data_IF_447954063277
#
_entry.id   IF_447954063277
#
_cell.length_a   1.000
_cell.length_b   1.000
_cell.length_c   1.000
_cell.angle_alpha   90.00
_cell.angle_beta   90.00
_cell.angle_gamma   90.00
#
_symmetry.space_group_name_H-M   'P 1'
#
loop_
_entity.id
_entity.type
_entity.pdbx_description
1 polymer ?
2 non-polymer ?
3 non-polymer ?
4 non-polymer ?
5 water ?
#
# COMPACT_ATOMS: atom_id res chain seq x y z
N UNK A 3 -8.00 -29.35 -13.23
CA UNK A 3 -7.34 -29.84 -11.99
C UNK A 3 -6.88 -28.68 -11.09
N UNK A 4 -7.16 -27.45 -11.52
CA UNK A 4 -6.76 -26.25 -10.80
C UNK A 4 -7.94 -25.69 -10.02
N UNK A 5 -7.67 -25.24 -8.80
CA UNK A 5 -8.73 -24.66 -7.99
C UNK A 5 -9.25 -23.40 -8.68
N UNK A 6 -10.56 -23.12 -8.58
CA UNK A 6 -11.13 -21.93 -9.21
C UNK A 6 -10.85 -20.69 -8.33
N UNK A 7 -10.34 -20.94 -7.12
CA UNK A 7 -10.01 -19.91 -6.14
C UNK A 7 -9.62 -20.63 -4.86
N UNK A 8 -9.11 -19.88 -3.88
CA UNK A 8 -8.76 -20.46 -2.60
C UNK A 8 -8.79 -19.39 -1.51
N UNK A 9 -9.78 -19.50 -0.62
CA UNK A 9 -9.98 -18.55 0.46
C UNK A 9 -10.19 -19.28 1.78
N UNK A 10 -10.13 -18.53 2.89
CA UNK A 10 -10.30 -19.09 4.21
C UNK A 10 -11.67 -19.68 4.48
N UNK A 11 -12.71 -19.00 4.03
CA UNK A 11 -14.06 -19.46 4.25
C UNK A 11 -15.07 -18.71 3.37
N UNK A 12 -15.54 -19.40 2.33
CA UNK A 12 -16.53 -18.84 1.42
C UNK A 12 -17.77 -18.37 2.19
N UNK A 13 -18.00 -18.98 3.34
CA UNK A 13 -19.15 -18.63 4.15
C UNK A 13 -19.16 -17.19 4.61
N UNK A 14 -18.02 -16.50 4.51
CA UNK A 14 -17.94 -15.09 4.94
C UNK A 14 -18.41 -14.09 3.85
N UNK A 15 -18.73 -14.58 2.67
CA UNK A 15 -19.16 -13.72 1.55
C UNK A 15 -20.31 -12.74 1.85
N UNK A 16 -21.28 -13.15 2.65
CA UNK A 16 -22.38 -12.25 2.90
C UNK A 16 -21.96 -11.02 3.69
N UNK A 17 -21.16 -11.24 4.73
CA UNK A 17 -20.67 -10.15 5.56
C UNK A 17 -19.76 -9.27 4.69
N UNK A 18 -18.97 -9.91 3.85
CA UNK A 18 -18.08 -9.21 2.97
C UNK A 18 -18.82 -8.30 2.00
N UNK A 19 -19.89 -8.82 1.41
CA UNK A 19 -20.69 -8.03 0.46
C UNK A 19 -21.23 -6.79 1.18
N UNK A 20 -21.71 -6.95 2.40
CA UNK A 20 -22.17 -5.79 3.17
C UNK A 20 -21.03 -4.77 3.31
N UNK A 21 -19.81 -5.27 3.54
CA UNK A 21 -18.60 -4.45 3.70
C UNK A 21 -18.35 -3.65 2.41
N UNK A 22 -18.37 -4.35 1.28
CA UNK A 22 -18.17 -3.71 -0.02
C UNK A 22 -19.26 -2.67 -0.30
N UNK A 23 -20.50 -2.92 0.15
CA UNK A 23 -21.58 -1.97 -0.12
C UNK A 23 -21.27 -0.64 0.58
N UNK A 24 -20.86 -0.73 1.84
CA UNK A 24 -20.54 0.49 2.56
C UNK A 24 -19.33 1.17 1.89
N UNK A 25 -18.28 0.39 1.62
CA UNK A 25 -17.05 0.92 0.97
C UNK A 25 -17.32 1.61 -0.36
N UNK A 26 -18.17 1.00 -1.19
CA UNK A 26 -18.47 1.59 -2.50
C UNK A 26 -18.95 3.02 -2.34
N UNK A 27 -19.75 3.25 -1.31
CA UNK A 27 -20.30 4.56 -1.05
C UNK A 27 -19.24 5.54 -0.58
N UNK A 28 -18.04 5.04 -0.20
CA UNK A 28 -16.91 5.90 0.24
C UNK A 28 -15.86 6.08 -0.86
N UNK A 29 -16.07 5.41 -1.99
CA UNK A 29 -15.15 5.42 -3.09
C UNK A 29 -15.73 5.98 -4.42
N UNK A 30 -16.08 7.28 -4.43
CA UNK A 30 -16.65 7.90 -5.64
C UNK A 30 -15.75 7.81 -6.88
N UNK A 31 -14.44 7.80 -6.70
CA UNK A 31 -13.56 7.71 -7.85
C UNK A 31 -13.75 6.39 -8.56
N UNK A 32 -13.85 5.31 -7.79
CA UNK A 32 -14.02 4.03 -8.43
C UNK A 32 -15.47 3.96 -8.97
N UNK A 33 -16.44 4.37 -8.19
CA UNK A 33 -17.81 4.32 -8.68
C UNK A 33 -17.97 5.15 -9.97
N UNK A 34 -17.37 6.33 -10.02
CA UNK A 34 -17.46 7.16 -11.23
C UNK A 34 -16.76 6.50 -12.41
N UNK A 35 -15.72 5.70 -12.18
CA UNK A 35 -15.08 5.01 -13.31
C UNK A 35 -16.11 4.02 -13.92
N UNK A 36 -16.75 3.23 -13.08
CA UNK A 36 -17.74 2.27 -13.54
C UNK A 36 -18.87 2.97 -14.30
N UNK A 37 -19.32 4.09 -13.77
CA UNK A 37 -20.40 4.85 -14.38
C UNK A 37 -19.98 5.33 -15.77
N UNK A 38 -18.69 5.58 -15.96
CA UNK A 38 -18.23 6.05 -17.26
C UNK A 38 -17.79 4.97 -18.24
N UNK A 39 -17.26 3.86 -17.74
CA UNK A 39 -16.80 2.81 -18.63
C UNK A 39 -17.48 1.46 -18.66
N UNK A 40 -18.56 1.26 -17.91
CA UNK A 40 -19.18 -0.05 -17.93
C UNK A 40 -19.75 -0.30 -19.31
N UNK A 41 -20.28 0.76 -19.92
CA UNK A 41 -20.87 0.68 -21.26
C UNK A 41 -19.88 0.32 -22.36
N UNK A 42 -18.75 1.01 -22.38
CA UNK A 42 -17.75 0.79 -23.41
C UNK A 42 -16.68 -0.25 -23.16
N UNK A 43 -16.64 -0.83 -21.96
CA UNK A 43 -15.63 -1.86 -21.63
C UNK A 43 -14.20 -1.65 -22.18
N UNK A 44 -13.58 -0.48 -21.88
CA UNK A 44 -12.22 -0.25 -22.38
C UNK A 44 -11.21 -1.35 -22.02
N UNK A 45 -11.50 -2.14 -20.99
CA UNK A 45 -10.54 -3.19 -20.63
C UNK A 45 -10.85 -4.57 -21.24
N UNK A 46 -11.88 -4.63 -22.09
CA UNK A 46 -12.24 -5.89 -22.76
C UNK A 46 -10.96 -6.41 -23.40
N UNK A 47 -10.66 -7.68 -23.18
CA UNK A 47 -9.45 -8.25 -23.73
C UNK A 47 -8.33 -8.32 -22.70
N UNK A 48 -8.39 -7.46 -21.69
CA UNK A 48 -7.34 -7.48 -20.69
C UNK A 48 -7.50 -8.67 -19.77
N UNK A 49 -6.40 -9.33 -19.48
CA UNK A 49 -6.38 -10.42 -18.54
C UNK A 49 -5.37 -9.93 -17.46
N UNK A 50 -5.94 -9.22 -16.47
CA UNK A 50 -5.20 -8.62 -15.36
C UNK A 50 -4.94 -9.54 -14.17
N UNK A 51 -3.68 -9.76 -13.86
CA UNK A 51 -3.33 -10.56 -12.69
C UNK A 51 -2.93 -9.50 -11.64
N UNK A 52 -3.58 -9.52 -10.48
CA UNK A 52 -3.26 -8.57 -9.41
C UNK A 52 -2.56 -9.21 -8.22
N UNK A 53 -1.59 -8.51 -7.64
CA UNK A 53 -0.92 -9.00 -6.44
C UNK A 53 -0.95 -7.77 -5.52
N UNK A 54 -1.95 -7.69 -4.66
CA UNK A 54 -2.10 -6.53 -3.80
C UNK A 54 -3.08 -6.88 -2.67
N UNK A 55 -2.66 -6.62 -1.42
CA UNK A 55 -3.48 -6.87 -0.22
C UNK A 55 -4.97 -7.07 -0.56
N UNK A 56 -5.49 -8.28 -0.28
CA UNK A 56 -6.88 -8.65 -0.61
C UNK A 56 -7.83 -8.17 0.48
N UNK A 57 -8.14 -6.87 0.44
CA UNK A 57 -9.00 -6.17 1.41
C UNK A 57 -10.36 -5.73 0.79
N UNK A 58 -11.26 -5.21 1.61
CA UNK A 58 -12.55 -4.68 1.13
C UNK A 58 -12.28 -3.66 -0.01
N UNK A 59 -11.32 -2.76 0.19
CA UNK A 59 -10.99 -1.75 -0.81
C UNK A 59 -10.55 -2.38 -2.12
N UNK A 60 -9.67 -3.37 -2.02
CA UNK A 60 -9.16 -4.04 -3.20
C UNK A 60 -10.31 -4.81 -3.93
N UNK A 61 -11.30 -5.25 -3.18
CA UNK A 61 -12.41 -5.98 -3.78
C UNK A 61 -13.22 -5.02 -4.67
N UNK A 62 -13.39 -3.77 -4.22
CA UNK A 62 -14.11 -2.76 -5.01
C UNK A 62 -13.31 -2.42 -6.27
N UNK A 63 -11.98 -2.48 -6.17
CA UNK A 63 -11.10 -2.21 -7.30
C UNK A 63 -11.25 -3.36 -8.28
N UNK A 64 -11.13 -4.59 -7.77
CA UNK A 64 -11.27 -5.79 -8.60
C UNK A 64 -12.61 -5.73 -9.35
N UNK A 65 -13.70 -5.46 -8.66
CA UNK A 65 -14.99 -5.41 -9.38
C UNK A 65 -15.10 -4.22 -10.34
N UNK A 66 -14.36 -3.15 -10.08
CA UNK A 66 -14.41 -2.00 -10.98
C UNK A 66 -13.77 -2.41 -12.30
N UNK A 67 -12.67 -3.14 -12.19
CA UNK A 67 -11.95 -3.57 -13.38
C UNK A 67 -12.83 -4.55 -14.19
N UNK A 68 -13.42 -5.50 -13.49
CA UNK A 68 -14.28 -6.47 -14.16
C UNK A 68 -15.41 -5.73 -14.88
N UNK A 69 -16.00 -4.75 -14.22
CA UNK A 69 -17.08 -3.94 -14.78
C UNK A 69 -16.64 -3.21 -16.05
N UNK A 70 -15.35 -2.92 -16.12
CA UNK A 70 -14.76 -2.21 -17.23
C UNK A 70 -14.36 -3.21 -18.31
N UNK A 71 -14.73 -4.47 -18.07
CA UNK A 71 -14.48 -5.51 -19.05
C UNK A 71 -13.32 -6.47 -18.96
N UNK A 72 -12.39 -6.24 -18.05
CA UNK A 72 -11.26 -7.16 -17.98
C UNK A 72 -11.61 -8.45 -17.26
N UNK A 73 -10.74 -9.44 -17.44
CA UNK A 73 -10.82 -10.70 -16.73
C UNK A 73 -9.74 -10.49 -15.66
N UNK A 74 -10.05 -10.86 -14.42
CA UNK A 74 -9.10 -10.65 -13.31
C UNK A 74 -8.86 -11.89 -12.45
N UNK A 75 -7.61 -12.06 -12.01
CA UNK A 75 -7.17 -13.15 -11.11
C UNK A 75 -6.27 -12.42 -10.13
N UNK A 76 -6.51 -12.64 -8.85
CA UNK A 76 -5.83 -11.92 -7.79
C UNK A 76 -5.15 -12.70 -6.68
N UNK A 77 -4.09 -12.12 -6.13
CA UNK A 77 -3.43 -12.71 -4.96
C UNK A 77 -3.06 -11.49 -4.05
N UNK A 78 -2.87 -11.76 -2.75
CA UNK A 78 -2.48 -10.70 -1.83
C UNK A 78 -0.96 -10.52 -1.94
N UNK A 79 -0.45 -9.33 -1.62
CA UNK A 79 0.99 -9.10 -1.69
C UNK A 79 1.62 -9.18 -0.30
N UNK A 80 0.87 -9.73 0.65
CA UNK A 80 1.38 -9.93 2.03
C UNK A 80 0.64 -11.10 2.64
N UNK A 81 1.38 -11.92 3.40
CA UNK A 81 0.78 -13.06 4.03
C UNK A 81 -0.24 -12.73 5.14
N UNK A 82 -0.19 -11.53 5.74
CA UNK A 82 -1.18 -11.24 6.81
C UNK A 82 -2.20 -10.14 6.46
N UNK A 83 -2.24 -9.65 5.22
CA UNK A 83 -3.14 -8.52 4.94
C UNK A 83 -4.51 -8.80 4.40
N UNK A 84 -4.72 -10.01 3.89
CA UNK A 84 -6.03 -10.34 3.36
C UNK A 84 -7.13 -10.21 4.41
N UNK A 85 -8.29 -9.75 3.96
CA UNK A 85 -9.46 -9.62 4.80
C UNK A 85 -10.34 -10.75 4.20
N UNK A 86 -10.48 -11.81 4.99
CA UNK A 86 -11.20 -12.98 4.56
C UNK A 86 -12.63 -12.75 4.10
N UNK A 87 -13.36 -11.82 4.70
CA UNK A 87 -14.73 -11.64 4.23
C UNK A 87 -14.73 -11.03 2.82
N UNK A 88 -13.75 -10.15 2.55
CA UNK A 88 -13.63 -9.51 1.23
C UNK A 88 -13.18 -10.53 0.18
N UNK A 89 -12.22 -11.37 0.53
CA UNK A 89 -11.73 -12.42 -0.37
C UNK A 89 -12.91 -13.38 -0.69
N UNK A 90 -13.67 -13.77 0.31
CA UNK A 90 -14.83 -14.65 0.08
C UNK A 90 -15.87 -13.99 -0.84
N UNK A 91 -16.20 -12.72 -0.63
CA UNK A 91 -17.18 -12.06 -1.52
C UNK A 91 -16.68 -12.11 -2.97
N UNK A 92 -15.38 -11.92 -3.17
CA UNK A 92 -14.83 -11.94 -4.51
C UNK A 92 -14.90 -13.35 -5.10
N UNK A 93 -14.46 -14.32 -4.32
CA UNK A 93 -14.45 -15.73 -4.74
C UNK A 93 -15.86 -16.10 -5.19
N UNK A 94 -16.81 -15.78 -4.31
CA UNK A 94 -18.22 -16.04 -4.54
C UNK A 94 -18.72 -15.41 -5.82
N UNK A 95 -18.30 -14.17 -6.09
CA UNK A 95 -18.69 -13.48 -7.33
C UNK A 95 -18.06 -14.20 -8.53
N UNK A 96 -17.32 -15.27 -8.25
CA UNK A 96 -16.71 -16.05 -9.30
C UNK A 96 -15.44 -15.50 -9.91
N UNK A 97 -14.71 -14.70 -9.14
CA UNK A 97 -13.46 -14.12 -9.65
C UNK A 97 -12.39 -15.00 -9.02
N UNK A 98 -11.38 -15.40 -9.79
CA UNK A 98 -10.42 -16.25 -9.10
C UNK A 98 -9.48 -15.49 -8.14
N UNK A 99 -9.66 -15.72 -6.85
CA UNK A 99 -8.81 -15.08 -5.88
C UNK A 99 -8.16 -16.19 -5.02
N UNK A 100 -6.86 -16.08 -4.78
CA UNK A 100 -6.09 -17.03 -3.96
C UNK A 100 -5.49 -16.20 -2.82
N UNK A 101 -6.18 -16.13 -1.68
CA UNK A 101 -5.71 -15.32 -0.55
C UNK A 101 -6.46 -15.53 0.76
N UNK A 102 -5.69 -15.54 1.85
CA UNK A 102 -6.25 -15.67 3.18
C UNK A 102 -5.28 -15.07 4.19
N UNK A 103 -5.81 -14.61 5.32
CA UNK A 103 -4.99 -14.01 6.35
C UNK A 103 -4.21 -15.11 7.04
N UNK A 104 -2.89 -14.97 7.03
CA UNK A 104 -2.03 -15.95 7.68
C UNK A 104 -1.47 -17.03 6.78
N UNK A 105 -1.03 -16.68 5.57
CA UNK A 105 -0.45 -17.69 4.66
C UNK A 105 1.00 -18.00 5.09
N UNK A 106 1.53 -19.16 4.68
CA UNK A 106 2.93 -19.47 4.95
C UNK A 106 3.60 -18.89 3.72
N UNK A 107 4.92 -18.81 3.72
CA UNK A 107 5.65 -18.25 2.58
C UNK A 107 5.52 -19.07 1.32
N UNK A 108 5.50 -20.38 1.47
CA UNK A 108 5.35 -21.24 0.30
C UNK A 108 3.95 -21.00 -0.29
N UNK A 109 2.94 -20.95 0.57
CA UNK A 109 1.57 -20.69 0.09
C UNK A 109 1.48 -19.34 -0.59
N UNK A 110 2.13 -18.32 -0.01
CA UNK A 110 2.13 -16.97 -0.58
C UNK A 110 2.58 -17.05 -2.05
N UNK A 111 3.65 -17.79 -2.29
CA UNK A 111 4.15 -17.88 -3.65
C UNK A 111 3.17 -18.67 -4.51
N UNK A 112 2.64 -19.75 -3.95
CA UNK A 112 1.68 -20.59 -4.65
C UNK A 112 0.49 -19.76 -5.18
N UNK A 113 -0.06 -18.91 -4.31
CA UNK A 113 -1.19 -18.05 -4.67
C UNK A 113 -0.90 -17.14 -5.84
N UNK A 114 0.30 -16.56 -5.87
CA UNK A 114 0.64 -15.69 -6.99
C UNK A 114 0.68 -16.52 -8.30
N UNK A 115 1.23 -17.73 -8.19
CA UNK A 115 1.33 -18.66 -9.33
C UNK A 115 -0.04 -19.01 -9.92
N UNK A 116 -1.06 -19.16 -9.08
CA UNK A 116 -2.40 -19.46 -9.57
C UNK A 116 -3.04 -18.30 -10.34
N UNK A 117 -2.39 -17.15 -10.39
CA UNK A 117 -3.00 -16.03 -11.10
C UNK A 117 -2.41 -15.81 -12.48
N UNK A 118 -1.28 -16.45 -12.77
CA UNK A 118 -0.61 -16.25 -14.05
C UNK A 118 -1.32 -16.78 -15.29
N UNK A 119 -1.99 -17.92 -15.13
CA UNK A 119 -2.69 -18.51 -16.26
C UNK A 119 -4.22 -18.50 -16.08
N UNK A 120 -4.88 -17.84 -17.03
CA UNK A 120 -6.32 -17.72 -17.03
C UNK A 120 -6.95 -18.86 -17.86
N UNK A 121 -8.27 -18.94 -17.75
CA UNK A 121 -9.03 -19.93 -18.52
C UNK A 121 -8.49 -19.82 -19.96
N UNK A 122 -8.63 -18.65 -20.57
CA UNK A 122 -8.20 -18.44 -21.95
C UNK A 122 -6.84 -17.76 -22.20
N UNK A 123 -5.76 -18.23 -21.60
CA UNK A 123 -4.48 -17.62 -21.90
C UNK A 123 -3.81 -16.85 -20.77
N UNK A 124 -2.45 -16.82 -20.74
CA UNK A 124 -1.67 -16.13 -19.71
C UNK A 124 -2.05 -14.65 -19.55
N UNK A 125 -1.53 -14.04 -18.49
CA UNK A 125 -1.79 -12.64 -18.19
C UNK A 125 -1.22 -11.74 -19.27
N UNK A 126 -1.96 -10.68 -19.58
CA UNK A 126 -1.50 -9.69 -20.54
C UNK A 126 -1.38 -8.33 -19.82
N UNK A 127 -1.59 -8.34 -18.50
CA UNK A 127 -1.47 -7.13 -17.65
C UNK A 127 -1.11 -7.45 -16.18
N UNK A 128 -0.29 -6.60 -15.60
CA UNK A 128 0.10 -6.75 -14.20
C UNK A 128 -0.36 -5.55 -13.38
N UNK A 129 -0.90 -5.79 -12.18
CA UNK A 129 -1.29 -4.71 -11.26
C UNK A 129 -0.55 -5.16 -10.01
N UNK A 130 0.58 -4.51 -9.72
CA UNK A 130 1.45 -4.95 -8.62
C UNK A 130 1.54 -3.99 -7.42
N UNK A 131 1.93 -4.54 -6.26
CA UNK A 131 2.10 -3.70 -5.07
C UNK A 131 3.31 -4.26 -4.34
N UNK A 132 4.48 -3.70 -4.61
CA UNK A 132 5.69 -4.19 -3.98
C UNK A 132 6.67 -4.81 -4.97
N UNK A 133 6.20 -5.11 -6.18
CA UNK A 133 7.06 -5.71 -7.17
C UNK A 133 7.17 -7.23 -7.16
N UNK A 134 6.60 -7.92 -6.20
CA UNK A 134 6.73 -9.38 -6.16
C UNK A 134 6.24 -10.08 -7.44
N UNK A 135 5.06 -9.74 -7.94
CA UNK A 135 4.56 -10.35 -9.17
C UNK A 135 5.49 -9.94 -10.32
N UNK A 136 5.79 -8.65 -10.39
CA UNK A 136 6.69 -8.12 -11.41
C UNK A 136 8.03 -8.89 -11.43
N UNK A 137 8.60 -9.15 -10.27
CA UNK A 137 9.87 -9.84 -10.19
C UNK A 137 9.78 -11.34 -10.51
N UNK A 138 8.62 -11.92 -10.21
CA UNK A 138 8.37 -13.35 -10.46
C UNK A 138 8.34 -13.58 -11.99
N UNK A 139 7.57 -12.76 -12.69
CA UNK A 139 7.49 -12.88 -14.12
C UNK A 139 8.86 -12.63 -14.76
N UNK A 140 9.49 -11.49 -14.47
CA UNK A 140 10.82 -11.20 -15.03
C UNK A 140 11.87 -12.24 -14.67
N UNK A 141 11.69 -12.98 -13.59
CA UNK A 141 12.75 -13.93 -13.29
C UNK A 141 12.45 -15.41 -13.52
N UNK A 142 11.18 -15.81 -13.45
CA UNK A 142 10.81 -17.21 -13.63
C UNK A 142 9.93 -17.45 -14.85
N UNK A 143 9.27 -16.41 -15.33
CA UNK A 143 8.41 -16.55 -16.48
C UNK A 143 8.62 -15.51 -17.57
N UNK A 144 9.88 -15.16 -17.88
CA UNK A 144 10.15 -14.16 -18.93
C UNK A 144 9.45 -14.40 -20.24
N UNK A 145 9.27 -15.69 -20.55
CA UNK A 145 8.61 -16.09 -21.79
C UNK A 145 7.23 -15.44 -21.92
N UNK A 146 6.65 -15.04 -20.79
CA UNK A 146 5.33 -14.43 -20.79
C UNK A 146 5.40 -12.92 -21.00
N UNK A 147 6.61 -12.38 -20.97
CA UNK A 147 6.78 -10.93 -21.13
C UNK A 147 6.22 -10.37 -22.43
N UNK A 148 6.53 -10.99 -23.60
CA UNK A 148 5.98 -10.42 -24.83
C UNK A 148 4.47 -10.33 -24.82
N UNK A 149 3.82 -11.23 -24.08
CA UNK A 149 2.38 -11.18 -24.00
C UNK A 149 1.84 -10.17 -22.97
N UNK A 150 2.70 -9.49 -22.23
CA UNK A 150 2.23 -8.51 -21.21
C UNK A 150 2.38 -7.10 -21.71
N UNK A 151 1.26 -6.41 -21.88
CA UNK A 151 1.25 -5.06 -22.40
C UNK A 151 1.68 -3.98 -21.38
N UNK A 152 1.45 -4.23 -20.09
CA UNK A 152 1.82 -3.22 -19.11
C UNK A 152 1.77 -3.66 -17.66
N UNK A 153 2.38 -2.80 -16.82
CA UNK A 153 2.49 -2.98 -15.37
C UNK A 153 2.08 -1.67 -14.71
N UNK A 154 1.26 -1.72 -13.66
CA UNK A 154 0.94 -0.49 -12.91
C UNK A 154 1.42 -0.87 -11.49
N UNK A 155 2.19 0.00 -10.83
CA UNK A 155 2.74 -0.36 -9.53
C UNK A 155 2.30 0.62 -8.44
N UNK A 156 1.78 0.03 -7.38
CA UNK A 156 1.20 0.76 -6.25
C UNK A 156 2.10 1.49 -5.24
N UNK A 157 3.22 0.88 -4.85
CA UNK A 157 3.96 1.46 -3.74
C UNK A 157 5.42 1.87 -3.93
N UNK A 158 5.89 2.72 -3.02
CA UNK A 158 7.26 3.23 -3.06
C UNK A 158 8.35 2.17 -3.27
N UNK A 159 8.33 1.11 -2.47
CA UNK A 159 9.30 0.06 -2.62
C UNK A 159 9.26 -0.61 -4.03
N UNK A 160 8.06 -0.85 -4.57
CA UNK A 160 7.92 -1.49 -5.87
C UNK A 160 8.40 -0.53 -6.95
N UNK A 161 8.13 0.75 -6.75
CA UNK A 161 8.53 1.73 -7.72
C UNK A 161 10.04 1.85 -7.73
N UNK A 162 10.62 1.77 -6.55
CA UNK A 162 12.07 1.87 -6.51
C UNK A 162 12.66 0.65 -7.27
N UNK A 163 12.13 -0.54 -7.03
CA UNK A 163 12.56 -1.76 -7.73
C UNK A 163 12.54 -1.51 -9.25
N UNK A 164 11.38 -1.06 -9.77
CA UNK A 164 11.25 -0.77 -11.18
C UNK A 164 12.36 0.12 -11.72
N UNK A 165 12.69 1.20 -11.03
CA UNK A 165 13.77 2.07 -11.51
C UNK A 165 15.11 1.31 -11.44
N UNK A 166 15.29 0.40 -10.49
CA UNK A 166 16.55 -0.34 -10.44
C UNK A 166 16.60 -1.29 -11.64
N UNK A 167 15.44 -1.86 -11.98
CA UNK A 167 15.34 -2.77 -13.11
C UNK A 167 15.58 -2.04 -14.44
N UNK A 168 14.92 -0.89 -14.61
CA UNK A 168 15.06 -0.11 -15.83
C UNK A 168 16.51 0.36 -15.99
N UNK A 169 17.15 0.71 -14.88
CA UNK A 169 18.54 1.16 -14.95
C UNK A 169 19.45 0.00 -15.32
N UNK A 170 18.95 -1.23 -15.20
CA UNK A 170 19.79 -2.37 -15.52
C UNK A 170 19.35 -3.22 -16.74
N UNK A 171 18.68 -2.57 -17.69
CA UNK A 171 18.20 -3.24 -18.89
C UNK A 171 17.22 -4.38 -18.66
N UNK A 172 16.84 -4.66 -17.41
CA UNK A 172 15.91 -5.77 -17.11
C UNK A 172 14.43 -5.49 -17.37
N UNK A 173 13.97 -4.29 -17.08
CA UNK A 173 12.57 -4.00 -17.28
C UNK A 173 12.21 -4.26 -18.75
N UNK A 174 11.32 -5.22 -19.00
CA UNK A 174 10.92 -5.55 -20.38
C UNK A 174 9.53 -5.14 -20.79
N UNK A 175 8.79 -4.53 -19.88
CA UNK A 175 7.41 -4.13 -20.17
C UNK A 175 7.18 -2.72 -19.67
N UNK A 176 6.33 -1.95 -20.36
CA UNK A 176 6.05 -0.57 -19.94
C UNK A 176 5.43 -0.58 -18.53
N UNK A 177 5.83 0.37 -17.67
CA UNK A 177 5.29 0.42 -16.31
C UNK A 177 4.88 1.83 -15.94
N UNK A 178 3.71 1.96 -15.30
CA UNK A 178 3.27 3.27 -14.84
C UNK A 178 3.47 3.27 -13.32
N UNK A 179 4.17 4.30 -12.84
CA UNK A 179 4.46 4.51 -11.42
C UNK A 179 3.18 5.11 -10.84
N UNK A 180 2.38 4.28 -10.17
CA UNK A 180 1.14 4.77 -9.56
C UNK A 180 1.47 5.42 -8.17
N UNK A 181 2.45 4.86 -7.46
CA UNK A 181 2.78 5.44 -6.15
C UNK A 181 3.02 6.93 -6.24
N UNK A 182 3.77 7.34 -7.27
CA UNK A 182 4.06 8.73 -7.47
C UNK A 182 3.06 9.64 -8.17
N UNK A 183 1.84 9.18 -8.40
CA UNK A 183 0.85 10.12 -8.88
C UNK A 183 0.70 11.05 -7.59
N UNK A 184 0.43 12.34 -7.73
CA UNK A 184 0.30 13.17 -6.53
C UNK A 184 -0.83 12.63 -5.65
N UNK A 185 -1.97 12.34 -6.28
CA UNK A 185 -3.14 11.84 -5.59
C UNK A 185 -2.98 10.49 -4.91
N UNK A 186 -1.80 9.90 -5.03
CA UNK A 186 -1.56 8.66 -4.33
C UNK A 186 -0.56 8.92 -3.18
N UNK A 187 0.70 9.20 -3.53
CA UNK A 187 1.80 9.48 -2.57
C UNK A 187 1.47 10.55 -1.49
N UNK A 188 0.82 11.65 -1.86
CA UNK A 188 0.52 12.72 -0.90
C UNK A 188 -0.83 12.58 -0.15
N UNK A 189 -1.51 11.47 -0.41
CA UNK A 189 -2.80 11.16 0.22
C UNK A 189 -2.78 9.78 0.87
N UNK A 190 -2.56 8.72 0.08
CA UNK A 190 -2.55 7.38 0.63
C UNK A 190 -1.35 7.26 1.61
N UNK A 191 -0.15 7.47 1.11
CA UNK A 191 1.03 7.27 1.99
C UNK A 191 0.96 8.17 3.26
N UNK A 192 0.48 9.39 3.13
CA UNK A 192 0.40 10.34 4.26
C UNK A 192 -0.87 10.21 5.16
N UNK A 193 -2.03 10.65 4.63
CA UNK A 193 -3.29 10.63 5.37
C UNK A 193 -3.79 9.24 5.68
N UNK A 194 -3.48 8.28 4.81
CA UNK A 194 -3.89 6.91 5.08
C UNK A 194 -3.13 6.33 6.31
N UNK A 195 -1.80 6.39 6.32
CA UNK A 195 -1.07 5.86 7.49
C UNK A 195 -1.39 6.72 8.71
N UNK A 196 -1.70 8.00 8.51
CA UNK A 196 -2.05 8.86 9.65
C UNK A 196 -3.22 8.24 10.41
N UNK A 197 -4.09 7.50 9.74
CA UNK A 197 -5.22 6.90 10.46
C UNK A 197 -5.02 5.41 10.68
N UNK A 198 -4.44 4.68 9.72
CA UNK A 198 -4.38 3.25 9.97
C UNK A 198 -3.19 2.73 10.81
N UNK A 199 -2.14 3.53 11.00
CA UNK A 199 -1.02 3.08 11.87
C UNK A 199 -1.59 2.97 13.29
N UNK A 200 -2.29 4.02 13.75
CA UNK A 200 -2.87 4.00 15.10
C UNK A 200 -3.87 2.87 15.28
N UNK A 201 -4.69 2.67 14.25
CA UNK A 201 -5.69 1.60 14.26
C UNK A 201 -5.00 0.24 14.56
N UNK A 202 -3.92 -0.03 13.83
CA UNK A 202 -3.21 -1.30 14.05
C UNK A 202 -2.59 -1.38 15.43
N UNK A 203 -1.94 -0.31 15.88
CA UNK A 203 -1.34 -0.36 17.23
C UNK A 203 -2.43 -0.56 18.26
N UNK A 204 -3.58 0.13 18.05
CA UNK A 204 -4.68 0.02 19.04
C UNK A 204 -5.35 -1.34 19.09
N UNK A 205 -5.72 -1.88 17.93
CA UNK A 205 -6.40 -3.17 17.94
C UNK A 205 -5.46 -4.24 18.52
N UNK A 206 -4.18 -4.09 18.25
CA UNK A 206 -3.20 -5.07 18.77
C UNK A 206 -2.94 -4.98 20.28
N UNK A 207 -2.75 -3.76 20.80
CA UNK A 207 -2.32 -3.54 22.17
C UNK A 207 -3.20 -2.73 23.10
N UNK A 208 -4.12 -1.94 22.53
CA UNK A 208 -4.96 -1.05 23.34
C UNK A 208 -4.16 -0.08 24.20
N UNK A 209 -2.89 0.13 23.85
CA UNK A 209 -2.05 1.01 24.62
C UNK A 209 -2.42 2.53 24.53
N UNK A 210 -2.25 3.23 25.66
CA UNK A 210 -2.50 4.66 25.65
C UNK A 210 -1.34 5.28 24.85
N UNK A 211 -1.64 6.16 23.89
CA UNK A 211 -0.57 6.85 23.17
C UNK A 211 -0.08 8.10 23.94
N UNK A 212 -1.02 8.84 24.53
CA UNK A 212 -0.68 10.05 25.30
C UNK A 212 0.36 9.78 26.41
N UNK A 213 1.37 10.64 26.48
CA UNK A 213 2.35 10.44 27.53
C UNK A 213 3.56 9.61 27.09
N UNK A 214 3.40 8.83 26.02
CA UNK A 214 4.50 8.00 25.52
C UNK A 214 5.54 8.72 24.65
N UNK A 215 6.76 8.15 24.58
CA UNK A 215 7.74 8.68 23.64
C UNK A 215 7.58 7.66 22.48
N UNK A 216 7.47 8.16 21.26
CA UNK A 216 7.35 7.27 20.11
C UNK A 216 8.50 7.63 19.21
N UNK A 217 9.10 6.61 18.61
CA UNK A 217 10.20 6.80 17.73
C UNK A 217 9.79 6.35 16.34
N UNK A 218 9.82 7.27 15.39
CA UNK A 218 9.47 6.94 14.02
C UNK A 218 10.72 7.04 13.16
N UNK A 219 11.16 5.91 12.59
CA UNK A 219 12.33 5.88 11.70
C UNK A 219 11.89 6.23 10.31
N UNK A 220 12.45 7.30 9.78
CA UNK A 220 12.10 7.76 8.46
C UNK A 220 11.06 8.87 8.52
N UNK A 221 11.21 9.88 7.68
CA UNK A 221 10.29 11.01 7.64
C UNK A 221 9.90 11.31 6.22
N UNK A 222 9.57 10.23 5.49
CA UNK A 222 9.08 10.37 4.14
C UNK A 222 7.57 10.57 4.21
N UNK A 223 6.81 10.23 3.17
CA UNK A 223 5.36 10.48 3.26
C UNK A 223 4.71 9.60 4.35
N UNK A 224 5.20 8.38 4.50
CA UNK A 224 4.63 7.50 5.53
C UNK A 224 5.03 7.96 6.96
N UNK A 225 6.32 8.26 7.17
CA UNK A 225 6.75 8.72 8.47
C UNK A 225 6.05 10.05 8.86
N UNK A 226 5.87 10.95 7.90
CA UNK A 226 5.18 12.20 8.13
C UNK A 226 3.77 11.93 8.68
N UNK A 227 3.05 11.01 8.03
CA UNK A 227 1.70 10.69 8.51
C UNK A 227 1.69 10.01 9.89
N UNK A 228 2.63 9.08 10.10
CA UNK A 228 2.70 8.36 11.35
C UNK A 228 3.05 9.29 12.53
N UNK A 229 4.01 10.16 12.32
CA UNK A 229 4.50 11.11 13.33
C UNK A 229 3.35 12.03 13.69
N UNK A 230 2.68 12.57 12.67
CA UNK A 230 1.56 13.44 12.92
C UNK A 230 0.45 12.70 13.74
N UNK A 231 0.14 11.47 13.37
CA UNK A 231 -0.89 10.72 14.11
C UNK A 231 -0.56 10.53 15.63
N UNK A 232 0.64 10.04 15.88
CA UNK A 232 1.11 9.82 17.25
C UNK A 232 1.13 11.12 18.06
N UNK A 233 1.71 12.18 17.50
CA UNK A 233 1.73 13.48 18.19
C UNK A 233 0.29 14.04 18.47
N UNK A 234 -0.68 13.73 17.61
CA UNK A 234 -2.05 14.24 17.81
C UNK A 234 -2.70 13.61 19.04
N UNK A 235 -2.22 12.41 19.42
CA UNK A 235 -2.76 11.76 20.60
C UNK A 235 -1.91 12.03 21.88
N UNK A 236 -0.93 12.91 21.77
CA UNK A 236 -0.17 13.23 22.96
C UNK A 236 1.14 12.48 23.19
N UNK A 237 1.68 11.82 22.17
CA UNK A 237 2.97 11.17 22.32
C UNK A 237 4.05 12.16 21.99
N UNK A 238 5.21 12.02 22.61
CA UNK A 238 6.32 12.86 22.26
C UNK A 238 7.03 12.03 21.17
N UNK A 239 7.12 12.57 19.97
CA UNK A 239 7.70 11.90 18.82
C UNK A 239 9.14 12.25 18.44
N UNK A 240 9.98 11.22 18.41
CA UNK A 240 11.38 11.37 17.98
C UNK A 240 11.52 10.71 16.60
N UNK A 241 12.21 11.40 15.73
CA UNK A 241 12.41 11.00 14.35
C UNK A 241 13.88 10.62 14.01
N UNK A 242 14.09 9.58 13.20
CA UNK A 242 15.46 9.27 12.75
C UNK A 242 15.40 9.44 11.24
N UNK A 243 16.47 9.98 10.65
CA UNK A 243 16.55 10.17 9.19
C UNK A 243 18.00 10.12 8.66
N UNK A 244 18.13 9.79 7.37
CA UNK A 244 19.42 9.75 6.68
C UNK A 244 19.43 10.91 5.70
N UNK A 245 18.26 11.46 5.38
CA UNK A 245 18.19 12.54 4.40
C UNK A 245 18.13 13.91 5.09
N UNK A 246 19.15 14.75 4.87
CA UNK A 246 19.20 16.08 5.49
C UNK A 246 17.96 16.95 5.22
N UNK A 247 17.33 16.79 4.06
CA UNK A 247 16.14 17.58 3.77
C UNK A 247 14.96 17.12 4.62
N UNK A 248 14.60 15.83 4.57
CA UNK A 248 13.52 15.33 5.42
C UNK A 248 13.85 15.61 6.93
N UNK A 249 15.13 15.48 7.32
CA UNK A 249 15.51 15.73 8.73
C UNK A 249 15.20 17.19 9.12
N UNK A 250 15.55 18.13 8.24
CA UNK A 250 15.30 19.55 8.51
C UNK A 250 13.77 19.79 8.52
N UNK A 251 13.03 19.14 7.63
CA UNK A 251 11.55 19.30 7.65
C UNK A 251 11.02 18.87 9.06
N UNK A 252 11.42 17.70 9.52
CA UNK A 252 10.98 17.20 10.81
C UNK A 252 11.38 18.18 11.94
N UNK A 253 12.60 18.72 11.89
CA UNK A 253 13.03 19.65 12.96
C UNK A 253 12.19 20.91 12.97
N UNK A 254 11.87 21.43 11.79
CA UNK A 254 11.09 22.64 11.66
C UNK A 254 9.62 22.46 12.00
N UNK A 255 9.21 21.21 12.20
CA UNK A 255 7.84 20.88 12.63
C UNK A 255 7.89 20.61 14.17
N UNK A 256 9.02 20.86 14.80
CA UNK A 256 9.12 20.67 16.24
C UNK A 256 9.51 19.26 16.72
N UNK A 257 10.01 18.42 15.83
CA UNK A 257 10.42 17.08 16.26
C UNK A 257 11.93 17.02 16.48
N UNK A 258 12.30 16.32 17.54
CA UNK A 258 13.72 16.07 17.86
C UNK A 258 14.16 15.03 16.78
N UNK A 259 15.24 15.32 16.09
CA UNK A 259 15.73 14.36 15.11
C UNK A 259 17.07 13.76 15.60
N UNK A 260 17.10 12.46 15.88
CA UNK A 260 18.35 11.87 16.28
C UNK A 260 18.50 10.41 15.77
N UNK A 261 19.52 9.69 16.26
CA UNK A 261 19.72 8.34 15.76
C UNK A 261 18.99 7.28 16.57
N UNK A 262 18.80 6.13 15.92
CA UNK A 262 18.20 5.01 16.59
C UNK A 262 19.11 4.57 17.75
N UNK A 263 20.44 4.63 17.58
CA UNK A 263 21.30 4.21 18.70
C UNK A 263 20.98 5.00 19.97
N UNK A 264 20.67 6.26 19.77
CA UNK A 264 20.29 7.08 20.90
C UNK A 264 18.80 6.87 21.27
N UNK A 265 17.91 6.92 20.28
CA UNK A 265 16.49 6.82 20.62
C UNK A 265 15.99 5.51 21.17
N UNK A 266 16.66 4.40 20.86
CA UNK A 266 16.19 3.13 21.37
C UNK A 266 16.09 3.11 22.88
N UNK A 267 16.83 3.98 23.57
CA UNK A 267 16.81 4.04 25.03
C UNK A 267 15.62 4.83 25.60
N UNK A 268 14.99 5.62 24.74
CA UNK A 268 13.87 6.46 25.12
C UNK A 268 12.47 6.01 24.69
N UNK A 269 12.37 5.38 23.53
CA UNK A 269 11.08 4.99 23.03
C UNK A 269 10.27 4.01 23.80
N UNK A 270 8.95 4.24 23.77
CA UNK A 270 7.97 3.33 24.36
C UNK A 270 7.28 2.62 23.15
N UNK A 271 7.32 3.28 21.99
CA UNK A 271 6.68 2.80 20.78
C UNK A 271 7.62 3.07 19.66
N UNK A 272 7.82 2.08 18.80
CA UNK A 272 8.73 2.20 17.67
C UNK A 272 8.00 1.83 16.38
N UNK A 273 8.12 2.66 15.37
CA UNK A 273 7.49 2.44 14.07
C UNK A 273 8.52 2.70 13.00
N UNK A 274 8.74 1.73 12.12
CA UNK A 274 9.73 1.89 11.05
C UNK A 274 8.98 2.17 9.75
N UNK A 275 9.41 3.21 9.04
CA UNK A 275 8.76 3.65 7.81
C UNK A 275 9.74 3.88 6.67
N UNK A 276 10.95 3.30 6.78
CA UNK A 276 12.00 3.62 5.81
C UNK A 276 12.08 2.90 4.53
N UNK A 277 11.61 1.67 4.50
CA UNK A 277 11.70 0.86 3.30
C UNK A 277 13.12 0.30 3.19
N UNK A 278 13.86 0.38 4.27
CA UNK A 278 15.27 -0.05 4.33
C UNK A 278 15.50 -1.13 5.38
N UNK A 279 16.54 -1.93 5.18
CA UNK A 279 16.90 -3.02 6.10
C UNK A 279 17.69 -2.50 7.24
N UNK A 280 17.77 -3.32 8.29
CA UNK A 280 18.57 -3.07 9.49
C UNK A 280 18.29 -1.75 10.24
N UNK A 281 17.02 -1.49 10.54
CA UNK A 281 16.64 -0.26 11.25
C UNK A 281 16.68 -0.51 12.75
N UNK A 282 16.02 -1.56 13.20
CA UNK A 282 15.96 -1.91 14.64
C UNK A 282 16.64 -3.28 14.85
N UNK A 283 17.77 -3.24 15.54
CA UNK A 283 18.59 -4.44 15.77
C UNK A 283 18.60 -4.96 17.19
N UNK A 284 19.27 -6.09 17.38
CA UNK A 284 19.31 -6.67 18.70
C UNK A 284 19.92 -5.71 19.70
N UNK A 285 20.91 -4.95 19.26
CA UNK A 285 21.58 -3.99 20.14
C UNK A 285 20.60 -2.89 20.59
N UNK A 286 19.60 -2.59 19.73
CA UNK A 286 18.57 -1.61 20.07
C UNK A 286 17.59 -2.27 21.03
N UNK A 287 17.14 -3.49 20.72
CA UNK A 287 16.21 -4.13 21.65
C UNK A 287 16.72 -4.27 23.09
N UNK A 288 18.02 -4.48 23.25
CA UNK A 288 18.54 -4.68 24.61
C UNK A 288 18.55 -3.41 25.44
N UNK A 289 18.31 -2.28 24.79
CA UNK A 289 18.32 -0.97 25.46
C UNK A 289 16.92 -0.45 25.75
N UNK A 290 15.93 -1.16 25.22
CA UNK A 290 14.56 -0.69 25.34
C UNK A 290 13.84 -0.73 26.67
N UNK A 291 13.01 0.27 26.90
CA UNK A 291 12.18 0.31 28.10
C UNK A 291 11.28 -0.91 28.06
N UNK A 292 10.86 -1.35 29.25
CA UNK A 292 10.02 -2.52 29.42
C UNK A 292 8.66 -2.34 28.72
N UNK A 293 8.28 -3.41 27.99
CA UNK A 293 7.06 -3.48 27.18
C UNK A 293 7.03 -2.45 26.05
N UNK A 294 8.19 -2.09 25.52
CA UNK A 294 8.21 -1.20 24.39
C UNK A 294 7.44 -1.95 23.25
N UNK A 295 6.68 -1.20 22.45
CA UNK A 295 5.95 -1.78 21.33
C UNK A 295 6.71 -1.48 20.08
N UNK A 296 6.95 -2.50 19.27
CA UNK A 296 7.76 -2.36 18.07
C UNK A 296 7.02 -2.87 16.82
N UNK A 297 6.88 -2.00 15.82
CA UNK A 297 6.20 -2.39 14.60
C UNK A 297 6.84 -1.71 13.41
N UNK A 298 6.45 -2.21 12.24
CA UNK A 298 6.91 -1.78 10.92
C UNK A 298 5.69 -1.46 10.03
N UNK A 299 5.78 -0.45 9.19
CA UNK A 299 4.63 -0.17 8.34
C UNK A 299 5.18 -0.06 6.90
N UNK A 300 6.49 -0.30 6.74
CA UNK A 300 7.11 -0.27 5.42
C UNK A 300 6.65 -1.52 4.62
N UNK A 301 6.77 -1.48 3.30
CA UNK A 301 6.25 -2.63 2.52
C UNK A 301 6.67 -4.05 2.93
N UNK A 302 7.97 -4.30 2.94
CA UNK A 302 8.48 -5.62 3.34
C UNK A 302 8.92 -5.60 4.79
N UNK A 303 8.90 -6.79 5.42
CA UNK A 303 9.33 -6.93 6.78
C UNK A 303 10.84 -7.15 6.79
N UNK A 304 11.59 -6.09 6.50
CA UNK A 304 13.03 -6.16 6.48
C UNK A 304 13.67 -5.11 7.44
N UNK A 305 12.83 -4.27 8.02
CA UNK A 305 13.30 -3.21 8.88
C UNK A 305 13.69 -3.60 10.31
N UNK A 306 12.99 -4.57 10.88
CA UNK A 306 13.22 -5.00 12.25
C UNK A 306 13.86 -6.41 12.26
N UNK A 307 14.81 -6.64 13.16
CA UNK A 307 15.47 -7.95 13.26
C UNK A 307 14.65 -8.83 14.17
N UNK A 308 13.55 -9.35 13.62
CA UNK A 308 12.66 -10.21 14.35
C UNK A 308 13.39 -11.55 14.63
N UNK A 309 14.19 -12.01 13.67
CA UNK A 309 14.96 -13.25 13.87
C UNK A 309 15.76 -13.12 15.16
N UNK A 310 16.35 -11.93 15.38
CA UNK A 310 17.12 -11.75 16.61
C UNK A 310 16.31 -12.02 17.86
N UNK A 311 15.06 -11.54 17.90
CA UNK A 311 14.20 -11.75 19.08
C UNK A 311 13.88 -13.20 19.30
N UNK A 312 13.55 -13.90 18.22
CA UNK A 312 13.20 -15.31 18.31
C UNK A 312 14.37 -16.15 18.79
N UNK A 313 15.57 -15.77 18.38
CA UNK A 313 16.78 -16.49 18.79
C UNK A 313 17.33 -16.09 20.14
N UNK A 314 17.05 -14.87 20.58
CA UNK A 314 17.64 -14.40 21.83
C UNK A 314 16.77 -14.18 23.07
N UNK A 315 15.46 -14.15 22.90
CA UNK A 315 14.56 -13.98 24.02
C UNK A 315 14.53 -15.26 24.85
N UNK A 316 14.21 -15.10 26.11
CA UNK A 316 14.12 -16.21 27.01
C UNK A 316 12.68 -16.76 27.01
N UNK A 317 11.73 -15.94 26.52
CA UNK A 317 10.31 -16.30 26.44
C UNK A 317 9.65 -15.61 25.28
N UNK A 318 8.61 -16.26 24.76
CA UNK A 318 7.83 -15.73 23.66
C UNK A 318 6.40 -16.24 23.86
N UNK A 319 5.49 -15.29 24.14
CA UNK A 319 4.10 -15.57 24.40
C UNK A 319 3.20 -14.93 23.34
N UNK A 320 2.40 -15.74 22.67
CA UNK A 320 1.51 -15.14 21.69
C UNK A 320 0.32 -14.58 22.46
N UNK A 321 0.11 -13.27 22.38
CA UNK A 321 -1.01 -12.66 23.12
C UNK A 321 -2.32 -12.95 22.39
N UNK A 322 -2.30 -12.75 21.06
CA UNK A 322 -3.46 -12.97 20.17
C UNK A 322 -2.81 -12.97 18.79
N UNK A 323 -3.55 -13.25 17.69
CA UNK A 323 -2.92 -13.26 16.36
C UNK A 323 -2.18 -11.97 16.05
N UNK A 324 -0.98 -12.08 15.49
CA UNK A 324 -0.16 -10.92 15.15
C UNK A 324 0.38 -10.09 16.34
N UNK A 325 0.27 -10.62 17.54
CA UNK A 325 0.81 -9.88 18.70
C UNK A 325 1.60 -10.85 19.60
N UNK A 326 2.91 -10.64 19.65
CA UNK A 326 3.81 -11.47 20.43
C UNK A 326 4.54 -10.64 21.47
N UNK A 327 4.63 -11.18 22.67
CA UNK A 327 5.32 -10.48 23.73
C UNK A 327 6.53 -11.30 24.18
N UNK A 328 7.71 -10.79 23.92
CA UNK A 328 8.93 -11.47 24.34
C UNK A 328 9.45 -10.99 25.67
N UNK A 329 10.29 -11.85 26.26
CA UNK A 329 10.99 -11.56 27.50
C UNK A 329 12.47 -11.80 27.20
N UNK A 330 13.30 -10.78 27.39
CA UNK A 330 14.73 -10.91 27.10
C UNK A 330 15.55 -11.32 28.32
N UNK A 331 16.81 -11.67 28.08
CA UNK A 331 17.73 -12.04 29.16
C UNK A 331 17.78 -10.93 30.20
N UNK A 332 17.71 -9.66 29.81
CA UNK A 332 17.73 -8.62 30.84
C UNK A 332 16.46 -8.54 31.65
N UNK A 333 15.54 -9.46 31.45
CA UNK A 333 14.31 -9.44 32.23
C UNK A 333 13.25 -8.50 31.65
N UNK A 334 13.61 -7.66 30.69
CA UNK A 334 12.61 -6.75 30.15
C UNK A 334 11.82 -7.35 28.98
N UNK A 335 10.61 -6.83 28.75
CA UNK A 335 9.71 -7.30 27.70
C UNK A 335 9.55 -6.39 26.47
N UNK A 336 9.40 -7.05 25.32
CA UNK A 336 9.22 -6.41 24.01
C UNK A 336 7.92 -6.92 23.36
N UNK A 337 7.00 -6.03 22.97
CA UNK A 337 5.74 -6.40 22.29
C UNK A 337 6.01 -6.21 20.80
N UNK A 338 5.94 -7.28 20.02
CA UNK A 338 6.24 -7.17 18.58
C UNK A 338 4.93 -7.39 17.81
N UNK A 339 4.64 -6.50 16.86
CA UNK A 339 3.36 -6.59 16.13
C UNK A 339 3.49 -7.21 14.74
N UNK A 340 2.58 -8.13 14.41
CA UNK A 340 2.54 -8.76 13.09
C UNK A 340 3.88 -9.37 12.63
N UNK A 341 4.68 -9.82 13.59
CA UNK A 341 5.97 -10.39 13.24
C UNK A 341 6.77 -9.47 12.33
N UNK A 342 6.54 -8.16 12.43
CA UNK A 342 7.33 -7.26 11.61
C UNK A 342 6.73 -6.92 10.27
N UNK A 343 5.60 -7.52 9.90
CA UNK A 343 4.98 -7.20 8.63
C UNK A 343 4.17 -5.91 8.80
N UNK A 344 3.87 -5.22 7.71
CA UNK A 344 3.19 -3.93 7.81
C UNK A 344 2.00 -3.98 8.78
N UNK A 345 2.13 -3.17 9.84
CA UNK A 345 1.17 -3.21 10.93
C UNK A 345 -0.27 -2.72 10.66
N UNK A 346 -0.45 -1.76 9.76
CA UNK A 346 -1.79 -1.24 9.51
C UNK A 346 -2.70 -2.29 8.88
N UNK A 347 -2.12 -3.11 8.00
CA UNK A 347 -2.85 -4.20 7.34
C UNK A 347 -2.79 -5.54 8.13
N UNK A 348 -1.69 -5.76 8.84
CA UNK A 348 -1.54 -6.99 9.62
C UNK A 348 -2.36 -7.04 10.90
N UNK A 349 -2.49 -5.90 11.58
CA UNK A 349 -3.23 -5.80 12.84
C UNK A 349 -4.57 -5.02 12.77
N UNK A 350 -4.82 -4.39 11.63
CA UNK A 350 -6.07 -3.68 11.47
C UNK A 350 -6.56 -3.87 10.01
N UNK A 351 -7.25 -2.89 9.48
CA UNK A 351 -7.82 -3.08 8.15
C UNK A 351 -7.22 -2.19 7.07
N UNK A 352 -5.98 -1.75 7.28
CA UNK A 352 -5.39 -0.88 6.27
C UNK A 352 -6.04 0.49 6.26
N UNK A 353 -5.65 1.28 5.27
CA UNK A 353 -6.20 2.62 5.11
C UNK A 353 -7.69 2.57 4.88
N UNK A 354 -8.41 3.59 5.33
CA UNK A 354 -9.87 3.62 5.09
C UNK A 354 -10.15 3.69 3.57
N UNK A 355 -11.36 3.25 3.19
CA UNK A 355 -11.75 3.20 1.79
C UNK A 355 -11.67 4.53 1.00
N UNK A 356 -12.08 5.65 1.58
CA UNK A 356 -12.06 6.90 0.83
C UNK A 356 -10.70 7.24 0.26
N UNK A 357 -9.64 7.06 1.06
CA UNK A 357 -8.33 7.42 0.52
C UNK A 357 -7.85 6.36 -0.46
N UNK A 358 -8.27 5.13 -0.21
CA UNK A 358 -7.89 4.04 -1.12
C UNK A 358 -8.58 4.25 -2.50
N UNK A 359 -9.70 4.99 -2.54
CA UNK A 359 -10.40 5.31 -3.81
C UNK A 359 -9.45 6.16 -4.70
N UNK A 360 -8.68 7.05 -4.07
CA UNK A 360 -7.71 7.90 -4.77
C UNK A 360 -6.67 6.95 -5.39
N UNK A 361 -6.11 6.05 -4.58
CA UNK A 361 -5.10 5.15 -5.12
C UNK A 361 -5.58 4.24 -6.23
N UNK A 362 -6.74 3.64 -6.01
CA UNK A 362 -7.29 2.70 -6.96
C UNK A 362 -7.87 3.36 -8.21
N UNK A 363 -8.23 4.63 -8.14
CA UNK A 363 -8.75 5.31 -9.35
C UNK A 363 -7.50 5.50 -10.23
N UNK A 364 -6.41 5.90 -9.59
CA UNK A 364 -5.13 5.98 -10.28
C UNK A 364 -4.81 4.64 -10.95
N UNK A 365 -4.93 3.53 -10.21
CA UNK A 365 -4.65 2.19 -10.75
C UNK A 365 -5.52 1.84 -11.96
N UNK A 366 -6.82 2.10 -11.89
CA UNK A 366 -7.73 1.80 -13.00
C UNK A 366 -7.27 2.65 -14.22
N UNK A 367 -7.04 3.95 -14.02
CA UNK A 367 -6.55 4.84 -15.08
C UNK A 367 -5.28 4.30 -15.74
N UNK A 368 -4.33 3.83 -14.92
CA UNK A 368 -3.07 3.27 -15.41
C UNK A 368 -3.33 2.05 -16.30
N UNK A 369 -4.17 1.13 -15.82
CA UNK A 369 -4.53 -0.05 -16.58
C UNK A 369 -5.13 0.38 -17.91
N UNK A 370 -6.12 1.26 -17.90
CA UNK A 370 -6.73 1.73 -19.13
C UNK A 370 -5.65 2.34 -20.04
N UNK A 371 -4.86 3.27 -19.49
CA UNK A 371 -3.77 3.89 -20.25
C UNK A 371 -2.95 2.84 -20.98
N UNK A 372 -2.20 2.03 -20.24
CA UNK A 372 -1.36 1.01 -20.84
C UNK A 372 -2.13 0.12 -21.81
N UNK A 373 -3.23 -0.46 -21.35
CA UNK A 373 -4.02 -1.35 -22.22
C UNK A 373 -4.54 -0.66 -23.48
N UNK A 374 -5.28 0.43 -23.29
CA UNK A 374 -5.90 1.22 -24.33
C UNK A 374 -4.98 2.11 -25.20
N UNK A 375 -3.82 2.53 -24.70
CA UNK A 375 -2.90 3.38 -25.49
C UNK A 375 -1.42 2.97 -25.38
N UNK A 376 -1.08 1.71 -25.68
CA UNK A 376 0.31 1.25 -25.60
C UNK A 376 1.34 2.02 -26.42
N UNK A 377 0.89 2.64 -27.51
CA UNK A 377 1.76 3.42 -28.39
C UNK A 377 2.35 4.62 -27.62
N UNK A 378 1.67 4.98 -26.55
CA UNK A 378 2.06 6.11 -25.72
C UNK A 378 3.04 5.69 -24.61
N UNK A 379 3.24 4.39 -24.45
CA UNK A 379 4.13 3.91 -23.40
C UNK A 379 5.28 2.95 -23.80
N UNK A 380 6.47 3.51 -24.06
CA UNK A 380 7.64 2.70 -24.42
C UNK A 380 8.07 1.95 -23.16
N UNK A 381 8.91 0.93 -23.31
CA UNK A 381 9.40 0.21 -22.15
C UNK A 381 10.11 1.24 -21.29
N UNK A 382 9.85 1.19 -19.99
CA UNK A 382 10.43 2.13 -19.04
C UNK A 382 9.45 2.32 -17.89
N UNK A 383 9.60 3.42 -17.15
CA UNK A 383 8.72 3.72 -16.02
C UNK A 383 8.14 5.09 -16.23
N UNK A 384 6.81 5.19 -16.24
CA UNK A 384 6.17 6.47 -16.51
C UNK A 384 5.22 6.97 -15.42
N UNK A 385 4.78 8.21 -15.59
CA UNK A 385 3.84 8.82 -14.68
C UNK A 385 2.58 9.02 -15.46
N UNK A 386 1.47 8.93 -14.75
CA UNK A 386 0.17 9.16 -15.35
C UNK A 386 0.26 10.65 -15.65
N UNK A 387 -0.46 11.13 -16.67
CA UNK A 387 -0.44 12.57 -17.01
C UNK A 387 -1.11 13.42 -15.92
N UNK A 388 -0.56 14.60 -15.66
CA UNK A 388 -1.09 15.46 -14.60
C UNK A 388 -2.56 15.69 -14.76
N UNK A 389 -3.00 15.70 -16.00
CA UNK A 389 -4.40 15.95 -16.19
C UNK A 389 -5.26 14.80 -15.59
N UNK A 390 -4.75 13.57 -15.64
CA UNK A 390 -5.50 12.44 -15.10
C UNK A 390 -5.39 12.48 -13.55
N UNK A 391 -4.20 12.83 -13.05
CA UNK A 391 -3.92 12.98 -11.62
C UNK A 391 -4.91 13.98 -11.02
N UNK A 392 -5.11 15.11 -11.70
CA UNK A 392 -6.07 16.13 -11.23
C UNK A 392 -7.51 15.59 -11.28
N UNK A 393 -7.82 14.80 -12.32
CA UNK A 393 -9.16 14.24 -12.46
C UNK A 393 -9.49 13.28 -11.29
N UNK A 394 -8.48 12.54 -10.84
CA UNK A 394 -8.67 11.65 -9.68
C UNK A 394 -9.17 12.51 -8.53
N UNK A 395 -8.45 13.57 -8.22
CA UNK A 395 -8.84 14.44 -7.11
C UNK A 395 -10.22 15.04 -7.31
N UNK A 396 -10.48 15.58 -8.51
CA UNK A 396 -11.78 16.22 -8.76
C UNK A 396 -12.94 15.25 -8.52
N UNK A 397 -12.72 13.97 -8.83
CA UNK A 397 -13.78 12.94 -8.66
C UNK A 397 -14.12 12.67 -7.19
N UNK A 398 -13.27 13.13 -6.28
CA UNK A 398 -13.55 12.96 -4.86
C UNK A 398 -14.04 14.24 -4.17
N UNK A 399 -14.09 15.35 -4.89
CA UNK A 399 -14.53 16.59 -4.25
C UNK A 399 -16.02 16.65 -3.87
N UNK A 400 -16.87 16.13 -4.75
CA UNK A 400 -18.31 16.17 -4.49
C UNK A 400 -18.74 15.46 -3.23
N UNK A 401 -18.14 14.31 -2.95
CA UNK A 401 -18.47 13.56 -1.76
C UNK A 401 -18.17 14.40 -0.54
N UNK A 402 -17.14 15.24 -0.63
CA UNK A 402 -16.76 16.09 0.53
C UNK A 402 -17.44 17.45 0.47
N UNK A 403 -18.25 17.65 -0.57
CA UNK A 403 -18.88 18.95 -0.72
C UNK A 403 -17.96 20.12 -0.91
N UNK A 404 -16.83 19.88 -1.58
CA UNK A 404 -15.88 20.95 -1.87
C UNK A 404 -16.39 21.80 -3.03
N UNK A 405 -16.42 23.12 -2.89
CA UNK A 405 -16.83 23.98 -4.01
C UNK A 405 -15.52 24.57 -4.54
N UNK A 406 -15.09 24.03 -5.67
CA UNK A 406 -13.85 24.46 -6.29
C UNK A 406 -14.09 25.74 -7.09
N UNK A 407 -13.09 26.60 -7.17
CA UNK A 407 -13.22 27.84 -7.92
C UNK A 407 -12.83 27.63 -9.41
N UNK A 408 -13.54 28.31 -10.32
CA UNK A 408 -13.19 28.26 -11.75
C UNK A 408 -12.54 29.57 -12.16
N UNK A 409 -11.37 29.47 -12.80
CA UNK A 409 -10.60 30.63 -13.29
C UNK A 409 -11.46 31.38 -14.31
N UNK A 410 -11.44 32.70 -14.32
CA UNK A 410 -12.19 33.43 -15.36
C UNK A 410 -11.23 33.38 -16.55
N UNK A 411 -11.71 33.67 -17.76
CA UNK A 411 -10.81 33.62 -18.92
C UNK A 411 -9.68 34.66 -18.72
N UNK A 412 -10.02 35.79 -18.12
CA UNK A 412 -9.08 36.87 -17.80
C UNK A 412 -7.96 36.31 -16.89
N UNK A 413 -8.38 35.63 -15.83
CA UNK A 413 -7.43 35.03 -14.91
C UNK A 413 -6.60 33.95 -15.57
N UNK A 414 -7.25 33.09 -16.35
CA UNK A 414 -6.51 32.03 -17.00
C UNK A 414 -5.47 32.61 -17.96
N UNK A 415 -5.78 33.75 -18.58
CA UNK A 415 -4.79 34.33 -19.51
C UNK A 415 -3.61 34.87 -18.74
N UNK A 416 -3.92 35.54 -17.63
CA UNK A 416 -2.90 36.13 -16.77
C UNK A 416 -1.95 35.05 -16.27
N UNK A 417 -2.50 33.88 -15.92
CA UNK A 417 -1.69 32.78 -15.41
C UNK A 417 -1.09 31.92 -16.51
N UNK A 418 -1.54 32.14 -17.74
CA UNK A 418 -0.98 31.38 -18.84
C UNK A 418 -1.31 29.91 -18.71
N UNK A 419 -2.58 29.60 -18.46
CA UNK A 419 -2.98 28.21 -18.36
C UNK A 419 -4.43 28.03 -18.76
N UNK A 420 -4.81 26.78 -18.99
CA UNK A 420 -6.19 26.49 -19.35
C UNK A 420 -7.11 26.50 -18.12
N UNK A 421 -8.35 26.97 -18.33
CA UNK A 421 -9.37 27.00 -17.29
C UNK A 421 -9.68 25.59 -16.76
N UNK A 422 -9.33 24.57 -17.54
CA UNK A 422 -9.60 23.20 -17.16
C UNK A 422 -8.33 22.47 -16.79
N UNK A 423 -7.23 23.21 -16.66
CA UNK A 423 -5.94 22.62 -16.28
C UNK A 423 -5.15 21.93 -17.35
N UNK A 424 -3.99 21.34 -17.04
CA UNK A 424 -3.28 21.27 -15.75
C UNK A 424 -3.00 22.65 -15.15
N UNK A 425 -3.13 22.72 -13.83
CA UNK A 425 -2.93 23.97 -13.11
C UNK A 425 -1.51 24.11 -12.52
N UNK A 426 -0.68 23.09 -12.69
CA UNK A 426 0.69 23.10 -12.15
C UNK A 426 1.73 22.54 -13.12
N UNK A 427 2.98 23.05 -13.03
CA UNK A 427 4.06 22.56 -13.88
C UNK A 427 4.35 21.12 -13.42
N UNK A 428 5.12 20.38 -14.19
CA UNK A 428 5.37 19.00 -13.84
C UNK A 428 6.27 18.79 -12.65
N UNK A 429 7.07 19.79 -12.29
CA UNK A 429 7.95 19.60 -11.14
C UNK A 429 7.22 20.03 -9.84
N UNK A 430 5.95 20.47 -9.93
CA UNK A 430 5.29 20.91 -8.71
C UNK A 430 5.26 19.80 -7.62
N UNK A 431 5.58 20.19 -6.40
CA UNK A 431 5.61 19.21 -5.35
C UNK A 431 4.38 19.14 -4.44
N UNK A 432 3.47 20.11 -4.58
CA UNK A 432 2.26 20.16 -3.75
C UNK A 432 2.62 20.15 -2.24
X LIG B 1 9.73 7.84 1.34
X LIG B 1 10.82 7.65 0.40
X LIG B 1 8.99 9.03 1.05
X LIG B 1 10.49 7.47 2.69
X LIG B 1 11.21 7.07 3.57
X LIG B 1 12.36 7.66 4.20
X LIG B 1 13.04 6.87 4.91
X LIG B 1 13.25 8.44 3.46
X LIG B 1 12.95 9.94 3.61
X LIG B 1 14.64 8.11 3.84
X LIG B 1 15.51 9.14 3.78
X LIG B 1 14.37 7.51 5.06
X LIG B 1 15.29 6.56 5.47
X LIG B 1 15.92 5.47 4.53
X LIG B 1 16.75 4.70 5.20
X LIG B 1 16.73 5.17 6.39
X LIG B 1 17.47 4.71 7.61
X LIG B 1 18.32 3.75 7.68
X LIG B 1 17.18 5.50 8.87
X LIG B 1 16.23 6.63 8.87
X LIG B 1 15.58 7.01 7.78
X LIG B 1 15.78 6.36 6.58
X LIG B 1 8.93 6.33 1.19
X LIG B 1 7.35 6.35 1.62
X LIG B 1 7.27 7.03 2.89
X LIG B 1 6.29 6.72 0.55
X LIG B 1 7.25 5.07 1.86
X LIG B 1 7.99 4.13 2.78
X LIG B 1 7.62 2.64 3.09
X LIG B 1 6.12 2.44 3.34
X LIG B 1 7.86 1.80 1.70
X LIG B 1 8.18 0.47 1.95
X LIG B 1 6.51 1.85 1.09
X LIG B 1 6.28 0.94 -0.01
X LIG B 1 5.52 1.61 2.25
X LIG B 1 4.11 2.05 2.19
X LIG B 1 3.28 1.37 3.17
X LIG B 1 1.91 1.83 3.08
X LIG B 1 1.11 1.01 4.15
X LIG B 1 -0.08 1.20 3.97
X LIG B 1 1.66 0.13 4.97
X LIG B 1 1.41 3.08 2.17
X LIG B 1 2.43 3.75 1.43
X LIG B 1 3.80 3.19 1.30
X LIG C 1 2.06 -0.79 0.84
X LIG C 1 2.21 -2.07 0.14
X LIG C 1 -0.38 -0.82 1.13
X LIG C 1 0.76 -0.27 0.60
X LIG C 1 0.47 0.84 -0.32
X LIG C 1 1.22 1.65 -0.79
X LIG C 1 -0.95 1.18 0.01
X LIG C 1 -1.57 1.69 -1.15
X LIG C 1 -1.60 -0.17 0.51
X LIG C 1 -2.82 -0.19 1.29
X LIG C 1 -3.06 0.48 2.50
X LIG C 1 -4.25 0.27 2.96
X LIG C 1 -4.87 -0.58 2.03
X LIG C 1 -6.17 -1.19 1.91
X LIG C 1 -7.17 -1.00 2.84
X LIG C 1 -6.37 -1.99 0.78
X LIG C 1 -5.43 -2.18 -0.13
X LIG C 1 -4.17 -1.67 -0.13
X LIG C 1 -3.93 -0.86 0.97
X LIG D 1 9.24 12.35 29.05
X LIG D 1 7.75 12.57 28.74
X LIG D 1 7.24 13.75 29.63
X LIG D 1 7.64 12.93 27.32
X LIG E 1 -10.61 -9.14 8.70
X LIG E 1 -10.99 -10.62 8.56
X LIG E 1 -12.36 -10.74 7.83
X LIG E 1 -9.95 -11.31 7.82
#
# INVERSE_FOLDING_TARGET
MSDKLPYKVADIGLAAWGRKALDIAENEMPGLMRMRERYSASKPLKGARIAGCLHMTVETAVLIETLVTLGAEVQWSSCNIFSTQDHAAAAIAKAGIPVYAWKGETDEEYLWCIEQTLYFKDGPLNMILDDGGDLTNLIHTKYPQLLPGIRGISEETTTGVHNLYKMMANGILKVPAINVNDSVTKSKFDNLYGCRESLIDGIKRATDVMIAGKVAVVAGYGDVGKGCAQALRGFGARVIITEIDPINALQAAMEGYEVTTMDEACQEGNIFVTTTGCIDIILGRHFEQMKDDAIVCNIGHFDVEIDVKWLNENAVEKVNIKPQVDRYRLKNGRRIILLAEGRLVNLGCAMGHPSFVMSNSFTNQVMAQIELWTHPDKYPVGVHFLPKKLDEAVAEAHLGKLNVKLTKLTEKQAQYLGMSCDGPFKPDHYRY
NAD PA O1A O2A O5B C5B C4B O4B C3B O3B C2B O2B C1B N9A C8A N7A C5A C6A N6A N1A C2A N3A C4A O3 PN O1N O2N O5D C5D C4D O4D C3D O3D C2D O2D C1D N1N C2N C3N C7N O7N N7N C4N C5N C6N
NOC C6' O6' C5' C4' C3' O3' C2' O2' C1' N9 C8 N7 C5 C6 N6 N1 C2 N3 C4
IPA C1 C2 C3 O2
IPA C1 C2 C3 O2
#
